data_IF_530084143309
#
_entry.id   IF_530084143309
#
_cell.length_a   1.000
_cell.length_b   1.000
_cell.length_c   1.000
_cell.angle_alpha   90.00
_cell.angle_beta   90.00
_cell.angle_gamma   90.00
#
_symmetry.space_group_name_H-M   'P 1'
#
loop_
_entity.id
_entity.type
_entity.pdbx_description
1 polymer ?
#
# COMPACT_ATOMS: atom_id res chain seq x y z
N UNK A 1 -20.65 -8.68 3.17
CA UNK A 1 -20.14 -8.76 1.78
C UNK A 1 -19.09 -7.69 1.33
N UNK A 2 -19.26 -6.48 2.09
CA UNK A 2 -18.22 -5.64 1.92
C UNK A 2 -16.41 -6.07 2.52
N UNK A 3 -16.70 -6.92 4.07
CA UNK A 3 -15.29 -7.83 4.65
C UNK A 3 -14.96 -8.86 3.52
N UNK A 4 -15.58 -9.18 2.74
CA UNK A 4 -15.21 -10.25 2.17
C UNK A 4 -14.42 -9.71 0.85
N UNK A 5 -14.70 -8.67 -0.15
CA UNK A 5 -14.18 -8.15 -0.70
C UNK A 5 -12.58 -7.52 -0.27
N UNK A 6 -12.95 -6.76 0.97
CA UNK A 6 -12.07 -6.20 1.54
C UNK A 6 -10.39 -6.98 2.02
N UNK A 7 -11.16 -8.61 2.03
CA UNK A 7 -10.32 -9.01 2.70
C UNK A 7 -9.56 -9.89 1.43
N UNK A 8 -10.10 -10.00 0.32
CA UNK A 8 -9.72 -10.89 -1.16
C UNK A 8 -8.77 -9.51 -1.36
N UNK A 9 -8.72 -8.38 -1.21
CA UNK A 9 -7.62 -7.66 -1.67
C UNK A 9 -6.32 -6.97 -0.86
N UNK A 10 -6.81 -6.73 0.16
CA UNK A 10 -6.05 -6.28 1.59
C UNK A 10 -5.66 -7.18 2.26
N UNK A 11 -6.24 -8.61 2.43
CA UNK A 11 -5.60 -8.97 3.32
C UNK A 11 -4.20 -9.75 2.86
N UNK A 12 -3.10 -9.55 3.91
CA UNK A 12 -2.23 -10.03 3.45
C UNK A 12 -1.98 -11.69 3.08
N UNK A 13 -2.84 -12.37 4.34
CA UNK A 13 -3.03 -14.04 4.67
C UNK A 13 -3.97 -14.79 3.63
N UNK A 14 -4.96 -13.51 2.83
CA UNK A 14 -5.66 -14.32 2.13
C UNK A 14 -6.19 -13.69 0.84
N UNK A 15 -5.39 -12.79 -0.03
CA UNK A 15 -5.23 -12.02 -0.97
C UNK A 15 -4.58 -13.11 -2.16
N UNK A 16 -4.53 -12.75 -3.47
CA UNK A 16 -3.56 -13.81 -4.06
C UNK A 16 -2.31 -14.06 -4.03
N UNK A 17 -1.84 -12.45 -3.59
CA UNK A 17 -0.42 -12.39 -3.09
C UNK A 17 -0.13 -13.39 -1.96
N UNK A 18 -0.52 -13.99 -0.53
CA UNK A 18 -0.52 -14.44 0.33
C UNK A 18 0.60 -15.03 -0.08
N UNK A 19 1.12 -16.14 -0.82
CA UNK A 19 1.97 -17.27 -0.96
C UNK A 19 3.81 -16.67 -1.56
N UNK A 20 3.57 -15.51 -1.72
CA UNK A 20 4.48 -14.56 -1.96
C UNK A 20 5.50 -14.38 -0.56
N UNK A 21 6.74 -14.04 -1.09
CA UNK A 21 7.72 -13.60 -0.12
C UNK A 21 6.67 -12.21 0.97
N UNK A 22 7.48 -11.74 2.04
CA UNK A 22 6.67 -10.43 2.67
C UNK A 22 7.18 -9.12 2.02
N UNK A 23 8.69 -9.17 1.23
CA UNK A 23 8.96 -8.16 0.53
C UNK A 23 8.46 -7.40 -1.15
N UNK A 24 7.92 -8.77 -1.70
CA UNK A 24 7.33 -8.83 -2.85
C UNK A 24 5.77 -8.08 -2.39
N UNK A 25 5.29 -9.02 -1.85
CA UNK A 25 3.79 -8.34 -1.26
C UNK A 25 3.61 -7.40 -1.00
N UNK A 26 4.73 -6.17 0.17
CA UNK A 26 4.71 -5.18 0.26
C UNK A 26 5.02 -4.06 -1.32
N UNK A 27 5.97 -4.46 -2.16
CA UNK A 27 6.02 -4.07 -3.53
C UNK A 27 4.92 -4.18 -4.38
N UNK A 28 4.39 -5.09 -4.27
CA UNK A 28 3.01 -5.31 -5.23
C UNK A 28 2.06 -4.64 -4.64
N UNK A 29 1.39 -4.40 -3.28
CA UNK A 29 0.27 -3.24 -2.52
C UNK A 29 0.81 -2.26 -2.81
N UNK A 30 1.76 -1.45 -2.70
CA UNK A 30 2.66 -0.43 -2.97
C UNK A 30 2.36 0.39 -4.73
N UNK A 31 2.00 -0.61 -5.19
CA UNK A 31 2.58 -0.57 -6.80
C UNK A 31 1.38 -0.04 -7.20
N UNK A 32 -0.12 -0.93 -7.19
CA UNK A 32 -1.42 -1.12 -6.57
C UNK A 32 -2.15 0.19 -5.88
N UNK A 33 -1.17 1.21 -4.61
CA UNK A 33 -1.99 2.28 -4.33
C UNK A 33 -1.19 3.34 -5.00
N UNK A 34 0.03 2.99 -6.03
CA UNK A 34 0.70 4.18 -6.80
C UNK A 34 -0.52 4.52 -8.39
N UNK A 35 -1.33 2.70 -8.72
CA UNK A 35 -2.01 3.12 -9.69
C UNK A 35 -3.52 3.66 -9.21
N UNK A 36 -3.72 3.57 -7.93
CA UNK A 36 -4.82 4.10 -7.69
C UNK A 36 -4.91 5.71 -7.56
N UNK A 37 -3.50 6.20 -7.35
CA UNK A 37 -3.75 7.80 -7.08
C UNK A 37 -3.66 8.34 -8.22
N UNK A 38 -3.09 7.41 -8.95
CA UNK A 38 -3.34 7.95 -10.87
C UNK A 38 -4.61 8.26 -11.17
N UNK A 39 -5.79 7.21 -11.19
CA UNK A 39 -7.22 6.69 -11.12
C UNK A 39 -7.74 7.84 -10.43
N UNK A 40 -7.31 8.12 -9.19
CA UNK A 40 -7.62 9.56 -8.60
C UNK A 40 -7.60 10.67 -8.94
N UNK A 41 -6.41 10.58 -9.67
CA UNK A 41 -5.80 12.04 -10.01
C UNK A 41 -6.63 12.29 -11.52
N UNK A 42 -6.86 11.29 -12.34
CA UNK A 42 -7.63 11.42 -13.52
C UNK A 42 -9.26 11.38 -13.72
N UNK A 43 -9.91 11.26 -11.97
CA UNK A 43 -11.50 11.40 -12.18
C UNK A 43 -11.10 12.48 -11.54
N UNK A 44 -10.01 13.33 -10.70
CA UNK A 44 -9.78 15.15 -10.11
C UNK A 44 -9.91 16.04 -11.49
N UNK A 45 -9.57 15.24 -13.02
CA UNK A 45 -8.78 16.08 -14.35
C UNK A 45 -8.00 16.89 -13.82
N UNK A 46 -7.21 16.97 -12.72
CA UNK A 46 -6.11 18.20 -12.23
C UNK A 46 -4.80 16.94 -12.08
N UNK A 47 -3.21 17.01 -12.62
CA UNK A 47 -2.17 16.78 -12.72
C UNK A 47 -1.59 17.31 -11.44
N UNK A 48 -1.92 18.34 -11.52
CA UNK A 48 -1.51 18.89 -9.91
C UNK A 48 -1.61 18.40 -8.70
N UNK A 49 -2.73 17.15 -8.21
CA UNK A 49 -3.29 16.39 -7.77
C UNK A 49 -2.21 15.36 -7.50
N UNK A 50 -1.79 14.88 -8.26
CA UNK A 50 -0.88 13.51 -8.76
C UNK A 50 0.47 13.60 -7.92
N UNK A 51 0.85 14.74 -7.86
CA UNK A 51 1.89 14.86 -7.04
C UNK A 51 1.94 14.55 -5.05
N UNK A 52 0.72 15.58 -4.80
CA UNK A 52 0.18 15.50 -3.52
C UNK A 52 -0.09 13.91 -2.94
N UNK A 53 -0.56 13.33 -4.07
CA UNK A 53 -2.04 12.01 -3.69
C UNK A 53 -0.22 10.60 -3.69
N UNK A 54 0.61 10.89 -4.83
CA UNK A 54 1.64 10.18 -4.33
C UNK A 54 2.84 10.30 -3.27
N UNK A 55 3.53 11.95 -2.92
CA UNK A 55 3.90 12.03 -1.81
C UNK A 55 3.20 11.38 -0.27
N UNK A 56 1.70 11.88 -0.73
CA UNK A 56 0.90 11.29 1.09
C UNK A 56 1.41 9.56 1.02
N UNK A 57 1.06 8.88 -0.21
CA UNK A 57 1.34 7.25 0.10
C UNK A 57 3.05 7.23 0.29
N UNK A 58 3.95 7.94 0.06
CA UNK A 58 5.42 7.23 0.37
C UNK A 58 5.92 7.87 1.76
N UNK A 59 5.22 8.65 2.29
CA UNK A 59 5.11 8.82 3.21
C UNK A 59 4.64 8.14 4.27
N UNK A 60 3.27 7.84 4.34
CA UNK A 60 2.72 6.30 5.07
C UNK A 60 3.50 5.43 4.49
N UNK A 61 4.26 4.86 3.61
CA UNK A 61 5.26 3.70 3.70
C UNK A 61 6.21 3.63 4.65
N UNK A 62 7.05 4.71 4.54
CA UNK A 62 7.82 5.24 5.51
C UNK A 62 7.96 5.06 6.52
N UNK A 63 6.94 5.74 6.96
CA UNK A 63 5.89 5.31 8.31
C UNK A 63 5.97 3.92 8.71
N UNK A 64 5.42 2.97 8.03
CA UNK A 64 5.02 1.90 8.57
C UNK A 64 6.46 0.54 7.96
N UNK A 65 7.06 1.29 7.27
CA UNK A 65 8.46 0.22 7.33
C UNK A 65 9.25 0.94 8.60
N UNK A 66 9.79 2.07 8.40
CA UNK A 66 10.30 2.75 10.07
C UNK A 66 9.98 1.93 11.04
N UNK A 67 8.53 1.96 11.47
CA UNK A 67 8.36 1.33 12.81
C UNK A 67 7.93 0.20 12.83
N UNK A 68 8.13 -1.52 11.73
CA UNK A 68 8.61 -2.16 11.39
C UNK A 68 10.01 -2.64 12.08
N UNK A 69 10.61 -1.63 10.95
CA UNK A 69 12.09 -1.72 11.78
C UNK A 69 12.76 -1.97 13.12
N UNK A 70 12.05 -0.62 13.70
CA UNK A 70 12.07 -0.64 14.76
C UNK A 70 11.92 -1.47 15.91
N UNK A 71 10.44 -2.08 15.86
CA UNK A 71 9.93 -3.29 16.23
C UNK A 71 10.66 -4.45 15.85
N UNK A 72 11.29 -4.86 14.93
CA UNK A 72 12.17 -5.71 14.43
C UNK A 72 13.15 -5.58 15.08
N UNK A 73 13.99 -4.52 15.39
CA UNK A 73 15.28 -4.17 16.58
C UNK A 73 14.90 -4.71 17.52
N UNK A 74 13.85 -3.91 18.47
CA UNK A 74 13.37 -4.62 19.59
C UNK A 74 13.41 -5.88 19.94
N UNK A 75 14.00 -7.33 19.42
CA UNK A 75 13.69 -8.26 19.81
C UNK A 75 13.43 -8.60 21.02
N UNK A 76 12.12 -8.62 21.52
CA UNK A 76 11.66 -9.55 22.75
C UNK A 76 11.00 -10.86 22.49
#
# INVERSE_FOLDING_TARGET
MLKNYYNLIMSSENNGLASLPNMVKFQLMTLLSFMWSIVFTLMVGSYLVLGPTVLLHILFLLGVFFTSEVYKKSKF
#
